data_IF_880427847122
#
_entry.id   IF_880427847122
#
_cell.length_a   1.000
_cell.length_b   1.000
_cell.length_c   1.000
_cell.angle_alpha   90.00
_cell.angle_beta   90.00
_cell.angle_gamma   90.00
#
_symmetry.space_group_name_H-M   'P 1'
#
loop_
_entity.id
_entity.type
_entity.pdbx_description
1 polymer ?
#
# COMPACT_ATOMS: atom_id res chain seq x y z
N UNK A 1 7.15 -7.68 -20.91
CA UNK A 1 7.97 -7.02 -19.22
C UNK A 1 9.46 -7.50 -20.20
N UNK A 2 10.42 -8.24 -20.74
CA UNK A 2 10.94 -8.64 -20.28
C UNK A 2 12.22 -7.69 -21.35
N UNK A 3 12.11 -7.19 -22.74
CA UNK A 3 12.68 -6.69 -23.26
C UNK A 3 12.83 -5.18 -23.26
N UNK A 4 11.76 -4.53 -22.52
CA UNK A 4 12.49 -3.10 -22.56
C UNK A 4 12.77 -3.01 -20.79
N UNK A 5 12.37 -3.37 -19.96
CA UNK A 5 13.35 -3.72 -18.83
C UNK A 5 15.05 -4.29 -19.31
N UNK A 6 15.17 -5.22 -20.31
CA UNK A 6 16.41 -5.85 -20.82
C UNK A 6 17.22 -4.60 -21.13
N UNK A 7 17.01 -3.71 -22.50
CA UNK A 7 17.17 -2.72 -22.97
C UNK A 7 17.84 -1.58 -21.97
N UNK A 8 16.66 -1.05 -21.16
CA UNK A 8 16.93 -0.03 -20.14
C UNK A 8 18.14 -0.28 -18.95
N UNK A 9 17.74 -1.58 -18.82
CA UNK A 9 19.21 -1.96 -18.04
C UNK A 9 20.77 -2.18 -18.34
N UNK A 10 20.61 -2.41 -19.77
CA UNK A 10 21.73 -2.30 -21.07
C UNK A 10 21.89 -1.11 -21.15
N UNK A 11 21.20 -0.29 -21.34
CA UNK A 11 21.54 1.06 -21.73
C UNK A 11 21.98 1.82 -20.67
N UNK A 12 21.89 2.01 -19.50
CA UNK A 12 22.65 2.52 -18.45
C UNK A 12 23.73 1.74 -18.10
N UNK A 13 23.65 0.74 -18.32
CA UNK A 13 25.24 -0.13 -17.94
C UNK A 13 25.82 0.08 -18.86
N UNK A 14 25.74 0.51 -20.33
CA UNK A 14 26.56 0.82 -21.26
C UNK A 14 27.46 2.43 -21.05
N UNK A 15 26.08 3.50 -20.94
CA UNK A 15 26.24 4.85 -20.56
C UNK A 15 27.40 4.85 -19.68
N UNK A 16 27.13 3.66 -18.16
CA UNK A 16 27.93 3.41 -17.32
C UNK A 16 29.63 3.57 -17.38
N UNK A 17 30.02 3.31 -18.42
CA UNK A 17 30.88 2.25 -19.15
C UNK A 17 31.37 0.85 -18.43
N UNK A 18 29.97 0.24 -17.90
CA UNK A 18 30.21 -0.88 -17.29
C UNK A 18 30.35 -2.08 -18.06
N UNK A 19 30.88 -3.60 -17.86
CA UNK A 19 30.55 -4.77 -18.38
C UNK A 19 29.72 -5.30 -17.26
N UNK A 20 29.09 -6.62 -18.29
CA UNK A 20 28.36 -7.51 -17.01
C UNK A 20 28.69 -8.02 -15.75
N UNK A 21 29.88 -7.82 -15.79
CA UNK A 21 30.88 -8.45 -14.70
C UNK A 21 30.96 -7.19 -13.27
N UNK A 22 31.00 -6.22 -14.62
CA UNK A 22 31.36 -4.78 -13.55
C UNK A 22 29.89 -4.08 -13.06
N UNK A 23 28.85 -4.31 -13.74
CA UNK A 23 27.45 -4.05 -13.17
C UNK A 23 27.32 -5.25 -12.19
N UNK A 24 27.54 -6.38 -12.20
CA UNK A 24 27.76 -7.43 -11.21
C UNK A 24 28.36 -7.13 -9.76
N UNK A 25 29.98 -6.76 -9.65
CA UNK A 25 29.86 -6.26 -9.03
C UNK A 25 29.58 -5.08 -8.20
N UNK A 26 29.36 -4.38 -8.97
CA UNK A 26 28.81 -2.88 -8.35
C UNK A 26 27.40 -2.99 -7.76
N UNK A 27 26.17 -3.86 -8.29
CA UNK A 27 25.24 -3.92 -7.82
C UNK A 27 25.34 -5.51 -6.55
N UNK A 28 26.34 -5.91 -6.38
CA UNK A 28 26.38 -7.26 -5.05
C UNK A 28 25.64 -8.43 -5.91
N UNK A 29 25.71 -8.54 -7.06
CA UNK A 29 24.95 -9.74 -8.00
C UNK A 29 26.15 -10.63 -8.97
N UNK A 30 25.26 -12.03 -9.12
CA UNK A 30 26.21 -12.46 -9.80
C UNK A 30 26.03 -11.90 -11.12
N UNK A 31 27.04 -12.87 -11.78
CA UNK A 31 26.91 -12.12 -13.59
C UNK A 31 25.75 -12.83 -14.12
N UNK A 32 25.66 -13.99 -14.20
CA UNK A 32 24.22 -14.91 -14.23
C UNK A 32 23.09 -13.95 -14.16
N UNK A 33 22.88 -13.49 -12.81
CA UNK A 33 21.83 -12.46 -12.62
C UNK A 33 21.79 -11.35 -13.59
N UNK A 34 22.83 -10.62 -13.77
CA UNK A 34 22.84 -9.48 -14.53
C UNK A 34 23.11 -9.75 -15.98
N UNK A 35 23.09 -11.46 -16.62
CA UNK A 35 22.80 -12.08 -17.82
C UNK A 35 21.76 -11.85 -18.44
N UNK A 36 21.05 -12.41 -17.39
CA UNK A 36 19.62 -13.19 -17.52
C UNK A 36 18.48 -12.16 -17.53
N UNK A 37 19.23 -10.70 -16.59
CA UNK A 37 18.44 -9.42 -16.99
C UNK A 37 18.10 -8.84 -18.08
N UNK A 38 19.02 -8.81 -18.59
CA UNK A 38 19.55 -8.00 -19.97
C UNK A 38 19.62 -9.04 -21.26
N UNK A 39 18.87 -10.36 -20.95
CA UNK A 39 17.94 -11.50 -21.88
C UNK A 39 16.84 -11.33 -21.85
N UNK A 40 15.39 -10.64 -20.92
CA UNK A 40 14.43 -10.85 -20.73
C UNK A 40 14.17 -11.91 -19.67
N UNK A 41 14.93 -11.98 -18.79
CA UNK A 41 14.38 -12.97 -17.52
C UNK A 41 13.13 -12.25 -16.67
N UNK A 42 12.20 -12.72 -16.46
CA UNK A 42 12.01 -12.37 -14.77
C UNK A 42 12.62 -11.98 -13.61
N UNK A 43 12.40 -10.46 -12.82
CA UNK A 43 13.86 -9.87 -12.22
C UNK A 43 12.47 -9.56 -11.01
N UNK A 44 12.91 -10.04 -9.87
CA UNK A 44 12.84 -9.46 -8.76
C UNK A 44 12.74 -7.89 -8.01
N UNK A 45 11.74 -7.28 -7.87
CA UNK A 45 12.44 -5.87 -7.16
C UNK A 45 13.36 -5.71 -6.47
N UNK A 46 13.70 -6.67 -5.66
CA UNK A 46 14.65 -6.17 -4.88
C UNK A 46 16.17 -6.24 -5.71
N UNK A 47 16.23 -7.03 -6.85
CA UNK A 47 16.97 -7.31 -7.84
C UNK A 47 17.42 -6.31 -9.14
N UNK A 48 16.30 -5.47 -9.01
CA UNK A 48 15.82 -4.61 -9.86
C UNK A 48 16.77 -3.23 -8.88
N UNK A 49 16.44 -2.91 -8.04
CA UNK A 49 16.79 -1.96 -6.63
C UNK A 49 17.89 -2.12 -6.52
N UNK A 50 18.46 -3.31 -6.51
CA UNK A 50 19.65 -3.63 -6.85
C UNK A 50 21.17 -3.36 -7.85
N UNK A 51 20.49 -3.45 -8.80
CA UNK A 51 21.11 -3.18 -10.39
C UNK A 51 21.26 -2.03 -10.60
N UNK A 52 19.87 -0.97 -10.22
CA UNK A 52 19.61 0.74 -10.16
C UNK A 52 20.62 1.41 -9.39
N UNK A 53 21.08 0.29 -8.02
CA UNK A 53 21.81 1.12 -7.03
C UNK A 53 23.34 1.28 -7.85
N UNK A 54 23.37 0.18 -8.23
CA UNK A 54 24.80 -0.12 -9.22
C UNK A 54 25.18 0.73 -10.06
N UNK A 55 24.11 1.25 -10.93
CA UNK A 55 23.59 2.00 -11.68
C UNK A 55 24.08 3.45 -11.55
N UNK A 56 23.38 3.92 -10.37
CA UNK A 56 23.68 5.42 -9.98
C UNK A 56 22.27 5.96 -10.20
N UNK A 57 21.52 5.21 -10.52
CA UNK A 57 20.12 5.50 -10.76
C UNK A 57 18.85 5.30 -9.64
N UNK A 58 17.67 6.10 -10.10
CA UNK A 58 16.58 5.85 -9.25
C UNK A 58 15.91 4.05 -10.10
N UNK A 59 15.31 3.64 -9.08
CA UNK A 59 14.91 2.40 -9.50
C UNK A 59 13.82 2.28 -10.54
N UNK A 60 13.20 3.77 -10.14
CA UNK A 60 12.08 4.28 -11.57
C UNK A 60 12.42 4.25 -13.05
N UNK A 61 13.84 4.90 -12.78
CA UNK A 61 14.05 5.04 -14.21
C UNK A 61 14.63 3.23 -14.46
N UNK A 62 14.47 2.52 -14.08
CA UNK A 62 14.59 0.77 -14.97
C UNK A 62 13.14 0.21 -15.20
N UNK A 63 12.49 0.97 -14.83
CA UNK A 63 11.09 0.53 -14.78
C UNK A 63 10.05 1.01 -16.49
N UNK A 64 9.61 -0.24 -17.09
CA UNK A 64 9.11 0.15 -18.11
C UNK A 64 7.29 0.03 -17.82
N UNK A 65 6.89 1.35 -17.89
CA UNK A 65 5.17 1.04 -17.47
C UNK A 65 4.54 -0.28 -17.99
N UNK A 66 4.07 -1.28 -17.85
CA UNK A 66 3.09 -2.52 -17.67
C UNK A 66 2.56 -2.88 -16.85
N UNK A 67 1.19 -3.28 -16.44
CA UNK A 67 0.07 -3.34 -15.65
C UNK A 67 0.16 -4.32 -15.38
N UNK A 68 0.10 -4.49 -14.08
CA UNK A 68 0.65 -5.79 -13.12
C UNK A 68 -0.44 -6.93 -12.97
N UNK A 69 -0.80 -7.82 -13.40
CA UNK A 69 -1.40 -8.12 -13.21
C UNK A 69 -2.12 -8.29 -11.63
N UNK A 70 -3.69 -8.29 -12.30
CA UNK A 70 -4.65 -8.97 -11.04
C UNK A 70 -4.65 -9.76 -10.54
N UNK A 71 -4.87 -10.04 -8.88
CA UNK A 71 -5.01 -11.31 -7.65
C UNK A 71 -5.63 -11.94 -8.58
N UNK A 72 -5.16 -13.23 -8.68
CA UNK A 72 -6.36 -14.26 -9.61
C UNK A 72 -6.66 -15.13 -8.41
N UNK A 73 -7.98 -15.37 -8.69
CA UNK A 73 -9.08 -15.87 -7.83
C UNK A 73 -10.23 -15.93 -6.80
N UNK A 74 -11.18 -14.65 -7.27
CA UNK A 74 -11.93 -14.12 -6.49
C UNK A 74 -12.71 -14.03 -7.62
N UNK A 75 -13.51 -14.95 -8.12
CA UNK A 75 -14.72 -14.91 -9.03
C UNK A 75 -16.27 -13.87 -8.58
N UNK A 76 -16.07 -14.52 -7.43
CA UNK A 76 -17.40 -13.49 -6.48
C UNK A 76 -17.12 -11.61 -6.74
N UNK A 77 -15.72 -11.64 -6.38
CA UNK A 77 -15.48 -10.44 -6.74
C UNK A 77 -15.38 -9.65 -8.24
N UNK A 78 -15.63 -10.56 -9.40
CA UNK A 78 -15.41 -10.04 -10.52
C UNK A 78 -16.79 -9.68 -10.63
N UNK A 79 -17.94 -10.02 -10.17
CA UNK A 79 -19.27 -9.90 -10.19
C UNK A 79 -19.54 -8.11 -10.03
N UNK A 80 -18.93 -8.29 -8.58
CA UNK A 80 -19.19 -6.44 -8.21
C UNK A 80 -17.97 -5.54 -8.52
N UNK A 81 -17.07 -6.35 -9.37
CA UNK A 81 -16.32 -5.52 -10.09
C UNK A 81 -17.39 -5.05 -11.58
N UNK A 82 -17.89 -5.60 -11.86
CA UNK A 82 -19.07 -5.01 -13.17
C UNK A 82 -19.65 -3.99 -12.15
N UNK A 83 -20.18 -4.00 -11.39
CA UNK A 83 -21.47 -2.89 -10.51
C UNK A 83 -20.61 -1.81 -10.33
N UNK A 84 -19.44 -2.10 -9.57
CA UNK A 84 -18.45 -0.74 -9.04
C UNK A 84 -17.93 -0.32 -10.34
N UNK A 85 -17.59 -0.66 -11.67
CA UNK A 85 -17.47 0.04 -12.52
C UNK A 85 -18.67 0.98 -13.12
N UNK A 86 -19.91 0.28 -13.04
CA UNK A 86 -21.40 0.84 -13.38
C UNK A 86 -21.64 2.16 -12.74
N UNK A 87 -21.12 2.38 -11.23
CA UNK A 87 -21.32 3.25 -10.27
C UNK A 87 -19.99 3.73 -10.40
N UNK A 88 -18.87 3.83 -10.90
CA UNK A 88 -17.79 4.39 -10.74
C UNK A 88 -17.87 5.67 -12.22
N UNK A 89 -17.68 4.50 -13.41
CA UNK A 89 -17.98 5.26 -14.57
C UNK A 89 -19.33 4.91 -15.45
N UNK A 90 -20.16 6.17 -14.72
CA UNK A 90 -21.34 5.73 -15.55
C UNK A 90 -21.23 6.33 -17.06
N UNK A 91 -22.14 5.68 -17.93
CA UNK A 91 -22.43 6.24 -19.25
C UNK A 91 -22.80 7.71 -19.13
N UNK A 92 -22.29 8.96 -19.91
CA UNK A 92 -22.85 10.08 -19.59
C UNK A 92 -23.36 10.32 -20.99
N UNK A 93 -24.30 11.22 -20.97
CA UNK A 93 -24.51 11.94 -21.87
C UNK A 93 -24.82 13.75 -22.01
N UNK A 94 -25.28 14.42 -22.87
CA UNK A 94 -25.11 15.23 -23.30
C UNK A 94 -25.23 16.54 -21.87
N UNK A 95 -27.04 15.99 -21.39
CA UNK A 95 -27.20 16.59 -19.71
C UNK A 95 -26.19 16.58 -18.88
N UNK A 96 -24.94 15.42 -19.44
CA UNK A 96 -24.26 15.46 -17.98
C UNK A 96 -24.66 14.76 -16.75
N UNK A 97 -26.53 14.29 -16.59
CA UNK A 97 -26.91 13.62 -15.41
C UNK A 97 -26.63 12.25 -15.59
N UNK A 98 -26.31 11.49 -14.67
CA UNK A 98 -26.47 9.58 -14.63
C UNK A 98 -27.78 10.01 -15.16
N UNK A 99 -28.15 8.31 -15.44
CA UNK A 99 -30.03 8.11 -15.88
C UNK A 99 -29.73 7.48 -14.31
N UNK A 100 -30.22 8.09 -13.23
CA UNK A 100 -30.69 7.63 -12.21
C UNK A 100 -32.12 7.32 -12.11
N UNK A 101 -32.22 6.12 -11.44
CA UNK A 101 -33.70 5.68 -11.02
C UNK A 101 -34.19 6.92 -10.20
N UNK A 102 -34.78 7.34 -9.72
CA UNK A 102 -35.61 8.35 -8.86
C UNK A 102 -35.47 7.47 -7.39
N UNK A 103 -34.66 8.15 -6.76
CA UNK A 103 -34.29 7.13 -5.20
C UNK A 103 -35.04 8.44 -4.43
N UNK A 104 -35.99 7.83 -3.54
CA UNK A 104 -36.87 9.16 -2.36
C UNK A 104 -35.07 9.04 -1.29
N UNK A 105 -35.22 10.33 -1.09
CA UNK A 105 -33.88 11.03 -0.48
C UNK A 105 -33.67 10.35 0.98
N UNK A 106 -32.44 9.36 0.46
CA UNK A 106 -32.09 8.52 2.05
C UNK A 106 -31.59 9.33 3.49
N UNK A 107 -32.03 8.65 4.78
CA UNK A 107 -31.50 9.41 5.95
C UNK A 107 -29.95 9.82 5.71
N UNK A 108 -29.27 10.81 5.99
CA UNK A 108 -28.05 10.91 6.01
C UNK A 108 -26.94 10.57 6.36
N UNK A 109 -27.78 10.24 7.93
CA UNK A 109 -27.26 10.12 9.26
C UNK A 109 -27.20 8.11 9.28
N UNK A 110 -28.01 7.53 8.29
CA UNK A 110 -28.34 5.88 7.78
C UNK A 110 -27.13 6.30 6.91
N UNK A 111 -26.90 6.86 5.83
CA UNK A 111 -25.41 6.78 4.63
C UNK A 111 -24.48 6.78 5.20
N UNK A 112 -24.21 7.76 6.51
CA UNK A 112 -23.00 7.96 7.18
C UNK A 112 -22.49 6.51 7.84
N UNK A 113 -23.66 5.96 8.51
CA UNK A 113 -23.11 5.08 9.38
C UNK A 113 -22.81 3.62 8.64
N UNK A 114 -23.45 3.64 7.24
CA UNK A 114 -23.04 2.48 6.09
C UNK A 114 -21.39 3.15 5.96
N UNK A 115 -20.93 4.14 5.51
CA UNK A 115 -19.65 4.41 5.16
C UNK A 115 -19.04 3.66 6.14
N UNK A 116 -18.86 4.35 7.32
CA UNK A 116 -18.21 3.91 8.79
C UNK A 116 -18.12 2.37 9.13
N UNK A 117 -18.88 1.25 9.08
CA UNK A 117 -19.32 0.24 8.64
C UNK A 117 -17.86 -0.50 7.46
N UNK A 118 -18.33 -0.18 6.17
CA UNK A 118 -17.85 0.20 5.02
C UNK A 118 -16.06 0.37 5.20
N UNK A 119 -15.15 1.24 6.03
CA UNK A 119 -14.11 1.76 6.64
C UNK A 119 -13.73 0.32 7.51
N UNK A 120 -14.46 -0.10 8.80
CA UNK A 120 -14.12 -1.30 9.59
C UNK A 120 -14.19 -2.52 9.29
N UNK A 121 -14.82 -2.96 7.75
CA UNK A 121 -14.86 -3.99 6.52
C UNK A 121 -13.46 -3.76 6.22
N UNK A 122 -12.93 -2.89 5.38
CA UNK A 122 -11.86 -2.67 5.14
C UNK A 122 -10.67 -2.92 6.26
N UNK A 123 -10.48 -2.14 7.12
CA UNK A 123 -9.62 -2.36 8.03
C UNK A 123 -9.27 -3.69 8.89
N UNK A 124 -10.65 -4.22 8.65
CA UNK A 124 -10.34 -5.96 9.16
C UNK A 124 -10.21 -6.65 8.13
N UNK A 125 -10.06 -6.38 6.95
CA UNK A 125 -9.55 -7.54 5.94
C UNK A 125 -10.90 -8.11 5.65
N UNK A 126 -12.09 -7.65 5.42
CA UNK A 126 -12.73 -8.20 5.20
C UNK A 126 -13.44 -7.77 3.79
N UNK A 127 -12.66 -8.26 2.69
CA UNK A 127 -13.36 -8.14 1.57
C UNK A 127 -14.54 -7.89 0.92
N UNK A 128 -14.71 -9.60 0.85
CA UNK A 128 -15.90 -9.91 0.30
C UNK A 128 -17.17 -9.02 0.64
N UNK A 129 -17.14 -9.11 2.10
CA UNK A 129 -18.25 -7.98 2.68
C UNK A 129 -18.52 -6.88 2.26
N UNK A 130 -17.03 -6.44 1.56
CA UNK A 130 -17.18 -4.59 1.44
C UNK A 130 -17.24 -4.68 0.05
N UNK A 131 -16.52 -5.46 -0.58
CA UNK A 131 -17.40 -5.64 -1.76
C UNK A 131 -18.62 -5.37 -2.30
N UNK A 132 -19.45 -6.63 -1.62
CA UNK A 132 -20.90 -6.69 -1.60
C UNK A 132 -21.76 -5.45 -0.88
N UNK A 133 -20.86 -4.17 -0.36
CA UNK A 133 -21.99 -3.22 0.09
C UNK A 133 -21.67 -2.37 -0.87
N UNK A 134 -20.42 -1.74 -1.61
CA UNK A 134 -19.80 -0.86 -2.48
C UNK A 134 -20.41 -0.41 -3.27
N UNK A 135 -21.21 -0.95 -4.11
CA UNK A 135 -21.71 -0.81 -5.33
C UNK A 135 -22.83 0.44 -5.15
N UNK A 136 -24.29 -0.67 -3.74
CA UNK A 136 -25.10 -0.04 -3.30
C UNK A 136 -24.65 1.67 -2.74
N UNK A 137 -23.72 1.83 -2.03
CA UNK A 137 -23.47 2.71 -1.04
C UNK A 137 -22.63 3.76 -1.81
N UNK A 138 -21.91 3.26 -3.19
CA UNK A 138 -21.63 4.42 -4.45
C UNK A 138 -23.05 4.70 -5.20
N UNK A 139 -23.95 4.38 -5.60
CA UNK A 139 -25.27 4.09 -6.11
C UNK A 139 -26.10 5.74 -5.17
N UNK A 140 -26.22 5.22 -4.22
CA UNK A 140 -26.75 6.16 -2.72
C UNK A 140 -26.38 7.27 -2.53
N UNK A 141 -25.10 7.74 -2.77
CA UNK A 141 -24.21 8.88 -2.53
C UNK A 141 -24.43 9.56 -3.70
N UNK A 142 -24.18 9.09 -4.57
CA UNK A 142 -24.37 9.95 -6.00
C UNK A 142 -25.45 10.33 -6.32
N UNK A 143 -26.83 9.30 -6.10
CA UNK A 143 -28.08 10.01 -6.24
C UNK A 143 -28.47 11.33 -4.98
N UNK A 144 -27.83 11.21 -3.39
CA UNK A 144 -27.98 12.28 -2.41
C UNK A 144 -27.32 13.74 -3.21
N UNK A 145 -26.35 13.33 -3.62
CA UNK A 145 -25.28 14.48 -4.26
C UNK A 145 -26.00 15.36 -5.14
N UNK A 146 -26.69 14.51 -6.30
CA UNK A 146 -27.70 15.50 -7.37
C UNK A 146 -29.17 16.19 -7.01
N UNK A 147 -29.63 15.48 -5.41
CA UNK A 147 -30.76 15.70 -5.63
C UNK A 147 -31.46 17.17 -4.36
N UNK A 148 -30.01 17.22 -3.24
CA UNK A 148 -29.88 18.12 -2.27
C UNK A 148 -29.12 19.67 -2.92
N UNK A 149 -29.46 20.13 -2.73
CA UNK A 149 -29.19 21.78 -3.16
C UNK A 149 -28.76 22.80 -2.15
N UNK A 150 -29.39 22.75 -0.96
CA UNK A 150 -29.13 23.89 0.21
C UNK A 150 -29.71 23.34 1.19
N UNK A 151 -28.77 23.61 2.73
CA UNK A 151 -28.11 23.46 4.01
C UNK A 151 -27.45 22.25 4.13
N UNK A 152 -27.71 20.93 3.68
CA UNK A 152 -26.71 19.74 4.12
C UNK A 152 -25.65 19.41 2.62
N UNK A 153 -25.54 20.38 1.71
CA UNK A 153 -24.39 20.20 1.27
C UNK A 153 -23.09 19.83 1.13
N UNK A 154 -22.73 20.41 2.44
CA UNK A 154 -21.59 20.07 3.19
C UNK A 154 -21.51 18.21 3.77
N UNK A 155 -22.41 18.24 4.32
CA UNK A 155 -22.94 16.98 4.80
C UNK A 155 -22.52 15.58 3.62
N UNK A 156 -23.57 15.89 2.53
CA UNK A 156 -23.72 15.00 1.44
C UNK A 156 -22.45 14.81 0.94
N UNK A 157 -21.44 16.26 0.64
CA UNK A 157 -19.94 16.00 -0.12
C UNK A 157 -19.28 15.21 0.31
N UNK A 158 -19.26 15.40 2.05
CA UNK A 158 -17.93 14.56 3.16
C UNK A 158 -18.55 13.13 2.57
N UNK A 159 -19.83 12.88 2.86
CA UNK A 159 -19.76 10.90 2.53
C UNK A 159 -19.40 10.65 1.33
N UNK A 160 -20.20 11.58 0.23
CA UNK A 160 -19.97 11.06 -1.02
C UNK A 160 -18.03 11.02 -0.90
N UNK A 161 -17.51 12.10 -0.90
CA UNK A 161 -15.89 11.95 -0.64
C UNK A 161 -15.26 10.62 0.09
N UNK A 162 -15.84 10.67 0.83
CA UNK A 162 -15.35 9.30 1.97
C UNK A 162 -15.94 7.85 0.95
N UNK A 163 -16.98 7.58 1.05
CA UNK A 163 -17.36 6.70 -0.21
C UNK A 163 -16.09 6.25 -1.26
N UNK A 164 -16.03 7.18 -2.05
CA UNK A 164 -15.00 7.22 -3.21
C UNK A 164 -13.41 6.95 -2.49
N UNK A 165 -13.24 7.94 -2.23
CA UNK A 165 -12.01 7.24 -1.08
C UNK A 165 -11.89 5.60 -0.48
N UNK A 166 -12.92 5.41 0.00
CA UNK A 166 -12.98 3.94 0.74
C UNK A 166 -13.22 3.00 -0.55
N UNK A 167 -14.02 3.07 -1.52
CA UNK A 167 -14.21 2.66 -2.94
C UNK A 167 -12.49 2.29 -3.48
N UNK A 168 -11.27 3.65 -3.84
CA UNK A 168 -10.44 3.39 -3.94
C UNK A 168 -9.43 2.66 -3.15
N UNK A 169 -9.80 2.74 -1.91
CA UNK A 169 -8.99 2.05 -1.35
C UNK A 169 -9.16 0.44 -1.34
N UNK A 170 -10.19 0.10 -1.58
CA UNK A 170 -10.59 -1.42 -1.41
C UNK A 170 -9.95 -1.77 -3.04
N UNK A 171 -10.45 -1.24 -3.69
CA UNK A 171 -9.77 -1.32 -5.36
C UNK A 171 -8.33 -1.25 -5.93
N UNK A 172 -7.27 -0.71 -4.72
CA UNK A 172 -5.96 -0.58 -4.65
C UNK A 172 -6.09 -1.85 -4.11
N UNK A 173 -6.53 -2.04 -2.91
CA UNK A 173 -5.70 -3.45 -2.37
C UNK A 173 -6.26 -5.01 -2.90
N UNK A 174 -7.05 -4.72 -3.96
CA UNK A 174 -7.74 -5.80 -5.28
C UNK A 174 -6.96 -5.62 -6.36
N UNK A 175 -5.94 -4.47 -6.70
CA UNK A 175 -5.34 -4.28 -7.82
C UNK A 175 -6.12 -4.16 -9.03
N UNK A 176 -7.09 -3.23 -8.88
CA UNK A 176 -8.13 -3.05 -10.03
C UNK A 176 -8.12 -1.37 -10.09
N UNK A 177 -6.94 -1.22 -10.66
CA UNK A 177 -6.15 0.29 -10.16
C UNK A 177 -6.67 1.46 -11.30
N UNK A 178 -7.70 0.82 -12.54
CA UNK A 178 -8.08 2.04 -13.42
C UNK A 178 -9.49 2.63 -12.74
N UNK A 179 -10.29 1.81 -12.06
CA UNK A 179 -11.41 1.83 -10.83
C UNK A 179 -10.34 2.71 -9.90
N UNK A 180 -9.50 2.39 -9.25
CA UNK A 180 -8.81 2.83 -8.14
C UNK A 180 -8.15 4.17 -8.31
N UNK A 181 -8.27 4.38 -9.65
CA UNK A 181 -7.63 6.34 -9.90
C UNK A 181 -8.39 6.83 -10.09
N UNK A 182 -9.68 6.24 -11.05
CA UNK A 182 -11.14 7.07 -10.90
C UNK A 182 -11.90 7.57 -9.67
N UNK A 183 -11.86 6.51 -8.94
CA UNK A 183 -12.11 6.74 -7.38
C UNK A 183 -12.05 7.66 -6.48
N UNK A 184 -10.58 7.80 -6.79
CA UNK A 184 -9.85 8.42 -5.50
C UNK A 184 -9.37 9.96 -6.01
N UNK A 185 -9.43 9.96 -7.69
CA UNK A 185 -9.36 11.57 -8.40
C UNK A 185 -10.43 12.17 -7.64
N UNK A 186 -11.52 11.32 -8.14
CA UNK A 186 -13.09 12.19 -8.18
C UNK A 186 -12.68 12.16 -6.63
N UNK A 187 -13.28 11.78 -5.36
CA UNK A 187 -13.27 11.42 -4.52
C UNK A 187 -12.06 12.38 -3.60
N UNK A 188 -10.78 12.78 -4.31
CA UNK A 188 -10.54 13.76 -3.62
C UNK A 188 -10.70 15.17 -4.30
N UNK A 189 -11.39 14.94 -5.51
CA UNK A 189 -11.39 16.58 -6.11
C UNK A 189 -12.79 17.11 -5.39
N UNK A 190 -13.57 16.07 -5.16
CA UNK A 190 -15.29 16.40 -4.56
C UNK A 190 -14.68 16.90 -3.39
N UNK A 191 -13.44 16.36 -2.41
CA UNK A 191 -13.68 16.74 -1.07
C UNK A 191 -12.92 18.56 -0.84
N UNK A 192 -11.64 18.20 -2.05
CA UNK A 192 -11.18 19.72 -2.55
C UNK A 192 -12.26 21.10 -2.71
N UNK A 193 -13.01 19.97 -3.31
CA UNK A 193 -14.11 21.51 -4.02
C UNK A 193 -15.02 22.53 -3.35
N UNK A 194 -15.09 21.12 -2.14
CA UNK A 194 -15.96 21.44 -0.54
C UNK A 194 -15.44 22.19 0.46
N UNK A 195 -13.86 22.64 0.27
CA UNK A 195 -13.46 22.95 1.34
C UNK A 195 -12.83 21.79 2.30
N UNK A 196 -12.87 20.46 2.05
CA UNK A 196 -12.36 19.66 2.92
C UNK A 196 -11.52 19.13 2.88
N UNK A 197 -10.14 20.15 2.83
CA UNK A 197 -8.56 20.06 2.84
C UNK A 197 -8.14 18.43 3.57
N UNK A 198 -8.63 17.80 4.49
CA UNK A 198 -8.22 17.07 4.98
C UNK A 198 -8.81 16.30 4.93
N UNK A 199 -9.71 15.77 4.33
CA UNK A 199 -10.51 14.49 3.75
C UNK A 199 -9.40 14.12 2.38
N UNK A 200 -9.52 15.33 1.20
CA UNK A 200 -8.51 15.24 0.72
C UNK A 200 -7.07 14.90 0.67
N UNK A 201 -6.80 15.39 1.92
CA UNK A 201 -5.29 14.87 1.93
C UNK A 201 -5.30 13.38 2.32
N UNK A 202 -6.12 13.04 2.88
CA UNK A 202 -5.87 11.56 3.17
C UNK A 202 -6.45 10.55 1.75
N UNK A 203 -7.00 11.36 1.26
CA UNK A 203 -7.08 10.75 -0.28
C UNK A 203 -5.85 10.42 -1.32
N UNK A 204 -5.17 11.75 -1.26
CA UNK A 204 -4.49 11.92 -1.90
C UNK A 204 -2.93 10.44 -0.90
N UNK A 205 -2.89 10.71 -0.08
CA UNK A 205 -2.31 9.51 0.85
C UNK A 205 -2.23 7.99 0.40
N UNK A 206 -3.87 7.70 -0.10
CA UNK A 206 -4.30 6.35 -0.40
C UNK A 206 -4.04 6.63 -2.22
N UNK A 207 -3.57 7.78 -2.65
CA UNK A 207 -3.28 7.78 -4.25
C UNK A 207 -1.84 7.17 -3.81
N UNK A 208 -1.02 7.87 -2.99
CA UNK A 208 0.34 7.67 -3.23
C UNK A 208 0.60 6.11 -2.84
N UNK A 209 -0.58 5.73 -2.18
CA UNK A 209 -0.44 3.63 -1.89
C UNK A 209 -0.64 3.41 -3.26
N UNK A 210 -1.09 3.83 -4.23
CA UNK A 210 -1.88 3.06 -5.58
C UNK A 210 -1.07 3.25 -6.33
N UNK A 211 0.67 4.34 -6.61
CA UNK A 211 1.27 4.78 -7.56
C UNK A 211 2.15 3.79 -6.78
N UNK A 212 2.75 3.77 -5.48
CA UNK A 212 3.59 2.87 -4.83
C UNK A 212 3.26 0.97 -5.32
N UNK A 213 2.06 1.07 -5.79
CA UNK A 213 2.09 -0.27 -5.83
C UNK A 213 2.00 -0.32 -7.67
N UNK A 214 2.01 0.64 -8.56
CA UNK A 214 2.48 0.75 -10.06
C UNK A 214 3.59 0.99 -10.21
N UNK A 215 4.57 0.94 -8.61
CA UNK A 215 6.53 0.95 -9.25
C UNK A 215 6.28 2.61 -9.60
N UNK A 216 5.18 3.92 -9.39
CA UNK A 216 5.24 5.48 -10.03
C UNK A 216 5.96 6.25 -8.31
N UNK A 217 7.10 5.47 -8.31
CA UNK A 217 7.96 6.08 -7.17
C UNK A 217 7.82 7.54 -7.37
N UNK A 218 8.45 8.12 -7.98
CA UNK A 218 8.73 9.61 -8.30
C UNK A 218 6.86 10.56 -8.19
N UNK A 219 6.13 10.28 -9.25
CA UNK A 219 4.86 10.90 -8.86
C UNK A 219 4.09 10.45 -7.25
N UNK A 220 4.69 9.35 -6.93
CA UNK A 220 4.11 9.00 -5.35
C UNK A 220 4.79 10.11 -4.49
N UNK A 221 6.10 10.23 -4.54
CA UNK A 221 6.77 11.40 -3.51
C UNK A 221 6.42 12.61 -3.61
N UNK A 222 6.76 13.22 -5.37
CA UNK A 222 6.46 14.45 -5.53
C UNK A 222 4.79 14.85 -4.81
N UNK A 223 3.68 13.89 -5.11
CA UNK A 223 2.33 14.32 -4.71
C UNK A 223 2.54 14.25 -3.41
N UNK A 224 3.05 13.19 -2.26
CA UNK A 224 2.84 13.22 -0.98
C UNK A 224 3.52 14.73 -0.48
N UNK A 225 4.56 14.80 -0.76
CA UNK A 225 5.94 15.86 -0.69
C UNK A 225 4.87 17.43 -0.53
N UNK A 226 4.13 17.82 -2.29
CA UNK A 226 3.66 19.01 -2.09
C UNK A 226 2.56 18.76 -1.17
N UNK A 227 1.92 18.17 -0.96
CA UNK A 227 0.68 17.62 -0.24
C UNK A 227 0.36 17.68 1.35
N UNK A 228 1.72 17.60 1.79
CA UNK A 228 2.58 17.43 3.36
C UNK A 228 2.79 19.10 3.27
N UNK A 229 3.26 19.62 2.73
CA UNK A 229 3.97 21.06 2.37
C UNK A 229 2.36 21.56 2.73
N UNK A 230 1.45 21.48 1.69
CA UNK A 230 -0.21 22.09 2.08
C UNK A 230 -0.65 21.65 3.32
N UNK A 231 -0.54 20.86 3.63
CA UNK A 231 -1.63 20.51 5.10
C UNK A 231 -0.74 20.84 6.56
N UNK A 232 0.74 21.21 6.46
CA UNK A 232 1.40 21.15 7.29
C UNK A 232 1.27 21.85 8.84
N UNK A 233 0.54 20.81 9.57
CA UNK A 233 0.38 21.35 10.85
C UNK A 233 1.12 22.45 11.60
N UNK A 234 0.47 23.34 12.18
CA UNK A 234 0.99 24.45 13.35
C UNK A 234 1.02 23.50 14.65
N UNK A 235 2.17 22.84 14.81
CA UNK A 235 2.58 21.73 16.08
C UNK A 235 1.80 22.22 16.91
N UNK A 236 2.22 23.80 17.54
CA UNK A 236 1.37 24.27 19.03
C UNK A 236 -0.30 24.28 19.14
N UNK A 237 -1.07 23.90 18.12
CA UNK A 237 -2.68 23.89 18.22
C UNK A 237 -3.38 23.08 17.06
N UNK A 238 -2.15 22.06 16.47
CA UNK A 238 -2.50 20.81 15.45
C UNK A 238 -3.40 19.59 16.03
N UNK A 239 -4.71 19.32 15.74
CA UNK A 239 -5.09 18.29 15.83
C UNK A 239 -4.68 16.82 15.73
N UNK A 240 -4.44 15.89 16.41
CA UNK A 240 -4.12 14.43 16.45
C UNK A 240 -4.06 14.14 14.89
N UNK A 241 -5.63 14.38 14.80
CA UNK A 241 -5.81 14.43 13.00
C UNK A 241 -4.97 14.50 11.83
N UNK A 242 -4.27 16.12 12.01
CA UNK A 242 -3.58 16.51 11.16
C UNK A 242 -2.06 16.27 11.01
N UNK A 243 -1.66 15.73 12.84
CA UNK A 243 -0.31 15.32 12.74
C UNK A 243 -0.39 14.08 12.20
N UNK A 244 -1.64 12.81 12.18
CA UNK A 244 -1.46 11.63 11.85
C UNK A 244 -1.51 11.82 10.45
N UNK A 245 -2.66 12.70 9.36
CA UNK A 245 -2.54 12.92 7.87
C UNK A 245 -1.10 13.19 7.42
N UNK A 246 -0.29 14.26 8.19
CA UNK A 246 1.02 14.71 7.94
C UNK A 246 2.04 13.59 8.04
N UNK A 247 2.14 13.38 8.87
CA UNK A 247 2.99 12.28 9.40
C UNK A 247 2.38 11.02 8.04
N UNK A 248 1.94 10.09 8.01
CA UNK A 248 1.20 9.37 6.94
C UNK A 248 1.63 9.60 5.69
N UNK A 249 1.85 10.99 5.36
CA UNK A 249 2.21 11.65 3.91
C UNK A 249 3.26 11.22 4.42
N UNK A 250 4.05 11.72 5.22
CA UNK A 250 5.77 11.41 5.22
C UNK A 250 5.71 10.08 5.32
N UNK A 251 5.04 9.41 5.73
CA UNK A 251 5.42 7.63 5.48
C UNK A 251 5.29 7.14 4.11
N UNK A 252 4.28 7.90 3.24
CA UNK A 252 4.57 7.59 1.79
C UNK A 252 5.50 7.99 0.84
N UNK A 253 6.07 9.30 0.98
CA UNK A 253 7.43 9.71 1.03
C UNK A 253 8.34 9.14 0.86
N UNK A 254 8.58 8.69 2.19
CA UNK A 254 10.02 7.61 2.70
C UNK A 254 9.83 6.73 1.82
N UNK A 255 8.78 5.70 1.92
CA UNK A 255 8.27 4.71 0.75
C UNK A 255 8.42 4.50 -0.09
N UNK A 256 8.26 5.76 -0.84
CA UNK A 256 8.89 5.83 -2.23
C UNK A 256 10.33 6.33 -2.62
N UNK A 257 10.86 7.28 -1.64
CA UNK A 257 12.19 7.31 -1.63
C UNK A 257 13.14 6.43 -1.72
N UNK A 258 12.53 5.30 -0.82
CA UNK A 258 13.38 4.24 0.26
C UNK A 258 13.51 3.16 -1.78
N UNK A 259 12.18 3.08 -1.56
CA UNK A 259 12.29 2.16 -2.98
C UNK A 259 12.72 2.64 -4.40
N UNK A 260 12.87 3.59 -4.50
CA UNK A 260 13.68 4.57 -5.77
C UNK A 260 14.87 5.00 -5.75
N UNK A 261 15.85 4.65 -4.05
CA UNK A 261 17.13 4.74 -4.28
C UNK A 261 17.34 6.34 -4.03
N UNK A 262 16.45 7.06 -3.58
CA UNK A 262 16.90 8.41 -2.59
C UNK A 262 16.93 8.61 -1.52
N UNK A 263 18.19 7.52 -0.88
CA UNK A 263 18.40 7.81 0.80
C UNK A 263 18.08 9.35 1.73
N UNK A 264 18.70 10.32 1.21
CA UNK A 264 18.33 11.64 2.03
C UNK A 264 17.34 12.11 2.03
N UNK A 265 15.98 12.01 0.65
CA UNK A 265 14.60 11.74 0.81
C UNK A 265 14.14 11.31 1.84
N UNK A 266 14.42 10.10 1.61
CA UNK A 266 14.08 8.95 2.36
C UNK A 266 14.06 9.25 4.18
N UNK A 267 15.50 9.56 4.44
CA UNK A 267 15.62 9.66 5.91
C UNK A 267 15.16 11.55 5.90
N UNK A 268 15.11 12.28 5.49
CA UNK A 268 14.46 13.49 5.92
C UNK A 268 12.71 13.10 5.98
N UNK A 269 12.08 12.37 5.09
CA UNK A 269 11.21 12.33 5.10
C UNK A 269 10.53 11.01 6.43
N UNK A 270 10.84 10.31 6.58
CA UNK A 270 11.20 9.81 8.22
C UNK A 270 11.26 10.59 9.42
N UNK A 271 12.37 11.33 9.35
CA UNK A 271 12.48 13.03 10.29
C UNK A 271 11.11 13.32 10.55
N UNK A 272 10.88 13.56 9.51
CA UNK A 272 9.29 14.29 9.62
C UNK A 272 8.03 13.54 10.17
N UNK A 273 7.50 12.42 9.61
CA UNK A 273 7.46 11.26 10.62
C UNK A 273 7.20 10.83 11.96
N UNK A 274 8.43 11.18 12.36
CA UNK A 274 8.52 10.71 13.51
C UNK A 274 8.91 11.64 14.13
N UNK A 275 8.84 13.08 14.19
CA UNK A 275 8.40 14.29 14.41
C UNK A 275 6.76 13.91 14.81
N UNK A 276 5.97 13.53 13.97
CA UNK A 276 4.43 13.23 13.88
C UNK A 276 4.14 12.72 15.15
N UNK A 277 4.76 11.49 14.74
CA UNK A 277 4.64 10.59 15.94
C UNK A 277 5.08 10.81 17.33
N UNK A 278 6.03 11.53 17.51
CA UNK A 278 6.32 11.73 18.91
C UNK A 278 5.48 12.87 19.33
N UNK A 279 5.04 14.11 18.50
CA UNK A 279 3.96 15.06 18.98
C UNK A 279 2.49 14.01 19.56
N UNK A 280 2.33 13.10 18.51
CA UNK A 280 1.03 12.26 18.64
C UNK A 280 1.67 11.78 20.27
N UNK A 281 2.59 11.24 20.34
CA UNK A 281 2.48 10.24 21.52
C UNK A 281 2.37 8.98 21.96
N UNK A 282 0.78 8.81 20.76
CA UNK A 282 0.56 7.19 21.08
C UNK A 282 0.11 7.24 19.67
N UNK A 283 0.02 5.85 19.32
CA UNK A 283 -1.01 5.46 18.23
C UNK A 283 -2.62 6.16 18.66
N UNK A 284 -2.62 6.58 17.38
CA UNK A 284 -3.83 7.31 17.06
C UNK A 284 -4.38 6.81 15.70
N UNK A 285 -5.88 6.04 16.11
CA UNK A 285 -6.61 6.32 15.15
C UNK A 285 -7.68 7.09 15.22
N UNK A 286 -7.86 7.78 13.78
CA UNK A 286 -8.71 8.64 13.24
C UNK A 286 -10.01 8.38 13.56
N UNK A 287 -10.86 9.15 14.58
CA UNK A 287 -11.86 8.98 15.16
C UNK A 287 -13.10 9.08 13.93
N UNK A 288 -12.93 9.95 13.26
CA UNK A 288 -14.14 10.20 12.37
C UNK A 288 -14.16 9.29 10.78
N UNK A 289 -12.61 9.13 10.80
CA UNK A 289 -12.61 8.49 9.00
C UNK A 289 -12.01 6.83 9.31
N UNK A 290 -11.60 6.84 10.62
CA UNK A 290 -11.32 4.80 11.55
C UNK A 290 -10.41 4.64 9.83
N UNK A 291 -9.72 5.12 9.41
CA UNK A 291 -9.25 4.73 7.83
C UNK A 291 -7.11 4.14 7.92
N UNK A 292 -6.59 4.32 8.84
CA UNK A 292 -5.31 4.24 9.45
C UNK A 292 -5.40 4.21 10.85
N UNK A 293 -4.20 3.67 11.47
CA UNK A 293 -3.48 4.13 12.65
C UNK A 293 -2.49 4.47 12.07
N UNK A 294 -2.05 5.68 12.83
CA UNK A 294 -0.59 6.15 12.73
C UNK A 294 -0.17 7.01 14.17
N UNK A 295 1.42 6.37 14.87
CA UNK A 295 1.59 6.53 15.82
C UNK A 295 3.08 6.08 15.68
N UNK A 296 3.70 6.36 17.06
CA UNK A 296 5.24 5.51 17.54
C UNK A 296 5.37 4.35 17.02
N UNK A 297 4.82 3.42 16.87
CA UNK A 297 4.53 2.41 16.82
C UNK A 297 4.52 1.90 15.41
N UNK A 298 3.80 2.97 15.16
CA UNK A 298 3.26 2.18 13.34
C UNK A 298 4.64 2.95 12.59
N UNK A 299 5.19 4.32 13.08
CA UNK A 299 6.64 5.00 12.22
C UNK A 299 7.34 3.91 12.47
N UNK A 300 7.90 3.14 13.34
CA UNK A 300 9.01 2.84 13.73
C UNK A 300 8.60 1.05 12.82
N UNK A 301 7.32 0.61 12.66
CA UNK A 301 7.69 -0.71 11.26
C UNK A 301 7.66 -0.65 10.41
N UNK A 302 7.58 1.18 10.20
CA UNK A 302 7.63 1.32 8.73
C UNK A 302 9.10 1.60 8.52
N UNK A 303 10.01 2.13 9.38
CA UNK A 303 11.74 2.35 9.39
C UNK A 303 11.76 0.70 9.52
N UNK A 304 11.58 -0.24 10.11
CA UNK A 304 11.87 -1.69 9.91
C UNK A 304 11.91 -2.11 8.64
N UNK A 305 10.55 -1.84 7.80
CA UNK A 305 10.00 -1.94 6.22
C UNK A 305 11.00 -1.83 5.33
N UNK A 306 11.67 -0.20 5.89
CA UNK A 306 13.00 -0.15 4.87
C UNK A 306 13.90 -1.04 4.79
N UNK A 307 14.65 -1.44 5.98
CA UNK A 307 15.38 -1.96 6.18
C UNK A 307 15.60 -3.21 5.59
N UNK A 308 13.74 -3.52 5.25
CA UNK A 308 13.16 -4.98 4.41
C UNK A 308 13.56 -4.74 2.97
N UNK A 309 13.31 -3.72 2.56
CA UNK A 309 13.36 -3.35 0.89
C UNK A 309 14.50 -3.09 0.48
N UNK A 310 15.34 -2.60 1.37
CA UNK A 310 16.89 -2.23 1.27
C UNK A 310 17.65 -3.99 1.03
N UNK A 311 17.30 -4.39 1.67
CA UNK A 311 18.31 -6.47 1.82
C UNK A 311 18.85 -6.45 2.90
N UNK A 312 18.15 -5.48 4.10
CA UNK A 312 19.22 -5.37 5.61
C UNK A 312 18.24 -6.04 6.28
N UNK A 313 18.49 -8.05 5.71
CA UNK A 313 17.72 -9.06 7.03
C UNK A 313 18.30 -9.01 8.18
N UNK A 314 19.57 -8.29 8.75
CA UNK A 314 20.09 -8.50 10.10
C UNK A 314 19.62 -6.62 10.96
N UNK A 315 19.08 -6.16 10.25
CA UNK A 315 18.25 -4.74 10.97
C UNK A 315 17.12 -4.92 10.59
N UNK A 316 16.41 -5.75 10.01
CA UNK A 316 14.88 -6.20 10.52
C UNK A 316 15.04 -6.56 11.85
N UNK A 317 15.73 -8.26 11.57
CA UNK A 317 15.65 -8.93 13.14
C UNK A 317 16.20 -8.54 14.30
N UNK A 318 17.15 -7.38 14.35
CA UNK A 318 17.45 -6.18 15.43
C UNK A 318 16.75 -5.32 15.80
N UNK A 319 15.50 -5.37 14.96
CA UNK A 319 14.61 -4.10 15.26
C UNK A 319 13.72 -4.56 15.90
N UNK A 320 13.04 -5.69 15.01
CA UNK A 320 11.58 -6.18 14.75
C UNK A 320 10.94 -6.60 16.51
N UNK A 321 11.24 -6.39 17.39
CA UNK A 321 10.77 -6.91 19.05
C UNK A 321 11.43 -6.18 19.85
N UNK A 322 12.30 -4.88 19.37
CA UNK A 322 12.87 -4.61 20.51
C UNK A 322 12.41 -2.51 20.23
N UNK A 323 12.74 -1.61 21.36
CA UNK A 323 12.49 -0.26 21.14
C UNK A 323 11.17 -0.19 21.56
N UNK A 324 10.42 0.43 20.42
CA UNK A 324 9.11 0.74 20.37
C UNK A 324 8.55 -0.40 19.86
N UNK A 325 9.09 -1.28 19.11
CA UNK A 325 8.49 -2.51 18.75
C UNK A 325 8.28 -3.81 19.66
N UNK A 326 9.21 -3.68 20.65
CA UNK A 326 8.76 -4.95 21.99
C UNK A 326 7.61 -5.00 22.36
N UNK A 327 6.94 -5.78 22.95
CA UNK A 327 5.58 -5.77 23.59
C UNK A 327 4.81 -5.20 24.85
N UNK A 328 6.23 -4.43 25.31
CA UNK A 328 5.45 -3.56 26.34
C UNK A 328 5.04 -2.74 25.68
N UNK A 329 6.38 -2.11 25.03
CA UNK A 329 5.98 -0.22 24.04
C UNK A 329 4.92 -0.35 23.02
N UNK A 330 4.58 -1.65 22.52
CA UNK A 330 3.43 -1.72 21.62
C UNK A 330 2.15 -1.46 22.44
N UNK A 331 1.85 -2.12 23.93
CA UNK A 331 0.80 -2.10 24.98
C UNK A 331 0.83 -0.65 25.59
N UNK A 332 1.84 0.53 25.86
CA UNK A 332 2.54 1.51 26.33
C UNK A 332 1.70 2.64 25.25
N UNK A 333 2.42 2.09 24.06
CA UNK A 333 1.99 3.29 22.86
C UNK A 333 0.85 3.17 22.24
N UNK A 334 -0.11 1.96 22.27
CA UNK A 334 -0.75 1.65 21.36
C UNK A 334 -1.12 0.37 20.46
N UNK A 335 -1.70 0.31 19.89
CA UNK A 335 -1.62 -1.61 19.09
C UNK A 335 -1.57 -0.44 17.12
N UNK A 336 -0.52 -0.88 16.67
CA UNK A 336 -0.69 -0.62 14.89
C UNK A 336 -2.25 -1.22 14.59
N UNK A 337 -2.21 -0.99 13.53
CA UNK A 337 -3.43 -1.80 12.29
C UNK A 337 -2.87 -3.04 12.59
N UNK A 338 -4.02 -4.03 12.50
CA UNK A 338 -3.75 -5.71 12.14
C UNK A 338 -2.61 -5.68 10.95
N UNK A 339 -4.12 -5.51 9.98
CA UNK A 339 -2.92 -5.55 8.62
C UNK A 339 -1.68 -5.01 8.35
N UNK A 340 -0.85 -3.32 9.28
CA UNK A 340 0.28 -3.04 9.33
C UNK A 340 1.16 -3.63 10.01
N UNK A 341 0.80 -4.58 11.15
CA UNK A 341 1.26 -6.01 11.97
C UNK A 341 1.82 -6.83 10.90
N UNK A 342 0.52 -7.40 10.43
CA UNK A 342 0.67 -8.74 9.74
C UNK A 342 2.06 -8.34 8.84
N UNK A 343 1.97 -7.38 8.37
CA UNK A 343 2.71 -7.34 7.03
C UNK A 343 4.52 -6.80 7.77
N UNK A 344 4.68 -6.59 9.10
CA UNK A 344 5.64 -6.13 10.14
C UNK A 344 6.27 -7.34 10.12
N UNK A 345 5.15 -8.32 10.65
CA UNK A 345 5.49 -10.09 10.91
C UNK A 345 6.35 -10.40 9.36
N UNK A 346 5.51 -10.12 8.26
CA UNK A 346 5.92 -11.04 7.13
C UNK A 346 7.47 -10.18 6.49
N UNK A 347 7.59 -9.20 7.12
CA UNK A 347 9.15 -8.77 7.09
C UNK A 347 10.02 -9.57 7.89
N UNK A 348 9.87 -9.96 9.02
CA UNK A 348 10.65 -10.60 9.67
C UNK A 348 10.61 -12.07 8.85
N UNK A 349 9.76 -12.49 8.60
CA UNK A 349 10.04 -13.84 7.97
C UNK A 349 10.65 -14.10 6.49
N UNK A 350 10.58 -12.63 6.25
CA UNK A 350 11.56 -12.38 5.05
C UNK A 350 13.06 -12.52 5.31
N UNK A 351 13.16 -11.87 6.17
CA UNK A 351 14.72 -11.56 7.01
C UNK A 351 15.19 -12.96 7.55
N UNK A 352 14.54 -13.49 8.07
CA UNK A 352 14.89 -15.03 8.70
C UNK A 352 15.19 -15.93 7.57
N UNK A 353 14.15 -15.98 6.42
CA UNK A 353 14.73 -16.71 4.81
C UNK A 353 15.71 -16.46 4.29
N UNK A 354 15.83 -15.49 4.42
CA UNK A 354 17.53 -14.35 3.55
C UNK A 354 18.36 -14.89 4.28
N UNK A 355 18.61 -15.07 5.22
CA UNK A 355 19.32 -15.46 6.10
C UNK A 355 19.67 -17.03 6.62
N UNK A 356 18.73 -18.15 6.17
CA UNK A 356 18.69 -19.26 5.97
C UNK A 356 17.89 -19.80 6.93
N UNK A 357 17.85 -19.14 8.21
CA UNK A 357 16.73 -19.43 9.22
C UNK A 357 15.45 -19.88 8.70
N UNK A 358 15.28 -21.05 8.43
CA UNK A 358 13.80 -21.08 7.42
C UNK A 358 12.97 -22.08 8.67
N UNK A 359 13.06 -22.34 9.39
CA UNK A 359 12.12 -22.59 10.88
C UNK A 359 12.27 -21.95 11.30
N UNK A 360 12.68 -20.22 11.75
CA UNK A 360 12.13 -19.38 12.62
C UNK A 360 10.61 -18.46 11.23
N UNK A 361 11.76 -18.31 10.11
CA UNK A 361 10.36 -17.82 9.00
C UNK A 361 8.83 -18.84 8.36
N UNK A 362 9.44 -19.66 8.83
CA UNK A 362 7.95 -20.91 8.84
C UNK A 362 7.03 -20.60 10.22
N UNK A 363 7.71 -20.29 11.50
CA UNK A 363 6.71 -19.65 12.47
C UNK A 363 6.12 -18.81 12.05
N UNK A 364 6.59 -17.37 11.56
CA UNK A 364 6.03 -16.39 11.42
C UNK A 364 5.10 -16.65 10.43
N UNK A 365 5.39 -17.37 9.52
CA UNK A 365 4.07 -17.73 8.33
C UNK A 365 2.95 -18.75 9.21
N UNK A 366 3.65 -19.48 9.92
CA UNK A 366 2.48 -20.20 10.33
C UNK A 366 1.64 -19.30 11.49
N UNK A 367 2.49 -18.45 12.02
CA UNK A 367 1.30 -17.40 13.67
C UNK A 367 0.42 -16.52 12.52
N UNK A 368 1.05 -16.02 10.94
CA UNK A 368 0.05 -15.08 10.35
C UNK A 368 -1.13 -15.82 9.66
N UNK A 369 -1.03 -16.96 9.16
CA UNK A 369 -1.94 -18.02 8.98
C UNK A 369 -2.79 -18.29 9.83
N UNK A 370 -2.54 -18.25 11.41
CA UNK A 370 -3.83 -18.95 12.09
C UNK A 370 -4.36 -17.30 12.29
N UNK A 371 -3.82 -16.29 12.80
CA UNK A 371 -4.49 -14.79 12.59
C UNK A 371 -5.42 -14.33 11.68
N UNK A 372 -4.54 -14.52 10.59
CA UNK A 372 -5.16 -13.79 9.61
C UNK A 372 -5.16 -14.70 7.96
N UNK A 373 -5.71 -15.98 8.03
CA UNK A 373 -5.33 -16.71 7.03
C UNK A 373 -5.62 -16.19 5.83
N UNK A 374 -6.75 -15.60 5.20
CA UNK A 374 -7.38 -14.48 4.20
C UNK A 374 -6.38 -13.57 3.86
N UNK A 375 -6.41 -12.59 4.04
CA UNK A 375 -5.14 -11.52 4.57
C UNK A 375 -3.67 -12.19 3.65
N UNK A 376 -2.95 -13.45 4.00
CA UNK A 376 -2.21 -14.01 4.33
C UNK A 376 -1.77 -14.36 2.72
N UNK A 377 -2.87 -14.82 2.06
CA UNK A 377 -3.27 -15.66 0.97
C UNK A 377 -2.94 -14.29 0.13
N UNK A 378 -3.53 -13.12 0.34
CA UNK A 378 -3.58 -12.16 -1.33
C UNK A 378 -1.83 -11.39 -1.15
N UNK A 379 -1.06 -12.12 -0.72
CA UNK A 379 0.06 -11.50 -0.21
C UNK A 379 1.69 -12.01 -0.88
N UNK A 380 1.46 -11.59 -1.94
CA UNK A 380 2.72 -11.93 -2.85
C UNK A 380 3.82 -12.32 -1.70
N UNK A 381 4.71 -11.09 -0.77
CA UNK A 381 5.57 -11.53 -0.61
C UNK A 381 5.81 -12.78 0.51
N UNK A 382 4.36 -13.16 0.92
CA UNK A 382 4.50 -14.82 1.31
C UNK A 382 5.06 -15.97 0.79
N UNK A 383 4.41 -15.74 -0.67
CA UNK A 383 4.58 -16.93 -1.77
C UNK A 383 5.92 -16.74 -2.00
N UNK A 384 6.72 -15.32 -1.72
CA UNK A 384 8.18 -15.23 -2.20
C UNK A 384 8.82 -16.00 -0.99
N UNK A 385 8.07 -15.41 -0.10
CA UNK A 385 9.22 -16.49 1.09
C UNK A 385 9.25 -18.06 1.42
N UNK A 386 7.48 -18.62 0.71
CA UNK A 386 7.82 -19.80 1.17
C UNK A 386 8.14 -20.75 -0.30
N UNK A 387 8.48 -19.94 -1.27
CA UNK A 387 8.98 -20.40 -2.53
C UNK A 387 10.24 -20.58 -2.51
N UNK A 388 11.30 -19.67 -1.47
CA UNK A 388 13.00 -19.46 -1.03
C UNK A 388 12.68 -20.69 0.23
N UNK A 389 11.74 -20.92 0.78
CA UNK A 389 12.03 -21.97 2.03
C UNK A 389 12.18 -23.38 0.83
N UNK A 390 11.44 -23.46 0.06
CA UNK A 390 10.77 -24.63 -0.76
C UNK A 390 12.06 -25.17 -1.69
N UNK A 391 13.10 -23.81 -2.13
CA UNK A 391 13.99 -24.37 -3.32
C UNK A 391 15.74 -24.25 -2.34
N UNK A 392 15.70 -24.09 -1.73
CA UNK A 392 16.62 -24.10 -0.39
C UNK A 392 16.53 -25.25 0.66
N UNK A 393 15.28 -25.60 0.61
CA UNK A 393 15.63 -27.40 1.76
C UNK A 393 15.66 -28.64 1.04
N UNK A 394 16.80 -29.00 1.17
CA UNK A 394 17.36 -30.26 1.02
C UNK A 394 16.39 -31.33 1.64
N UNK A 395 15.84 -30.95 2.79
CA UNK A 395 15.10 -32.02 3.59
C UNK A 395 13.61 -32.56 3.03
N UNK A 396 13.00 -33.62 3.87
CA UNK A 396 11.41 -33.58 3.81
C UNK A 396 11.17 -32.55 4.24
N UNK A 397 9.85 -31.88 3.02
CA UNK A 397 8.63 -31.06 3.72
C UNK A 397 7.98 -31.59 5.36
N UNK A 398 8.00 -30.76 6.03
CA UNK A 398 7.52 -30.36 7.45
C UNK A 398 5.78 -30.63 6.88
N UNK A 399 4.96 -31.43 7.59
CA UNK A 399 3.60 -31.11 7.68
C UNK A 399 2.81 -29.22 7.24
N UNK A 400 3.07 -28.70 8.41
CA UNK A 400 3.22 -27.12 8.37
C UNK A 400 3.57 -26.56 7.26
N UNK A 401 4.92 -27.07 6.32
CA UNK A 401 5.31 -26.46 5.52
C UNK A 401 4.48 -26.88 4.11
N UNK A 402 4.29 -28.18 3.84
CA UNK A 402 3.06 -28.65 3.00
C UNK A 402 1.82 -28.27 2.48
N UNK A 403 1.23 -27.65 4.07
CA UNK A 403 0.00 -27.34 3.96
C UNK A 403 -0.01 -25.47 4.18
N UNK A 404 1.35 -25.04 4.34
CA UNK A 404 1.64 -23.91 3.93
C UNK A 404 1.54 -22.90 2.51
N UNK A 405 2.25 -24.05 2.06
CA UNK A 405 2.48 -24.20 0.20
C UNK A 405 1.02 -24.56 -0.16
N UNK A 406 -0.12 -25.56 0.05
CA UNK A 406 -0.93 -25.47 -0.47
C UNK A 406 -1.50 -24.06 -0.33
N UNK A 407 -1.86 -23.51 0.84
CA UNK A 407 -2.47 -22.45 1.41
C UNK A 407 -2.46 -21.29 0.52
N UNK A 408 -0.98 -21.18 -0.12
CA UNK A 408 -0.40 -20.08 -0.63
C UNK A 408 -0.58 -19.90 -2.21
N UNK A 409 -0.71 -21.56 -2.83
CA UNK A 409 -0.59 -22.08 -3.91
C UNK A 409 0.09 -21.70 -4.44
N UNK A 410 2.00 -22.12 -3.47
CA UNK A 410 2.67 -22.13 -4.07
C UNK A 410 3.34 -23.70 -4.55
N UNK A 411 4.24 -23.86 -5.34
CA UNK A 411 5.06 -25.59 -6.04
C UNK A 411 6.31 -25.16 -6.06
N UNK A 412 7.08 -26.04 -4.91
CA UNK A 412 8.41 -25.90 -4.81
C UNK A 412 9.63 -26.22 -5.96
#
# INVERSE_FOLDING_TARGET
MSRELAAAVRNYRRRAGLTQEGLAAASGLSPSVVCKVEQGGEVRVDTLHALARGLGVPTSALFTTEALEPVVGDEANQRYLVELRRELMPPVGLSGRRVSEVVEPPDLSAVSREVDIGYSLHRAGRYGGLAKKLPSLLNVTAAVAELLKDGEQERVVEIRSRSLLLAGSYLTQVRQYDLAYHALAEGIRTAREADRMFVAAMGVSTMCWLLLRQDRFDESEQLAATTALAVEPKFSAASPDQLAAWGDLSLRMAAAAVRNNRPDVAREARRMASTAAGALGTEYTDNKYRRSTFGPVTAEMKAVEDLSVLGDARGVLRRSDDGLLSPGSVSHYGRPSPAGWNRHRLDVAKAHAALGSHQEAMDELTALRRTSPEWLKHQTMARHVMSDILRRRKRTLTRDMREMAAHLAVVG
#
